data_IF_892205968239
#
_entry.id   IF_892205968239
#
_cell.length_a   1.000
_cell.length_b   1.000
_cell.length_c   1.000
_cell.angle_alpha   90.00
_cell.angle_beta   90.00
_cell.angle_gamma   90.00
#
_symmetry.space_group_name_H-M   'P 1'
#
loop_
_entity.id
_entity.type
_entity.pdbx_description
1 polymer ?
#
# COMPACT_ATOMS: atom_id res chain seq x y z
N UNK A 1 -41.23 -0.57 11.53
CA UNK A 1 -40.28 -0.29 11.14
C UNK A 1 -39.32 -1.12 11.15
N UNK A 2 -38.64 -1.50 10.18
CA UNK A 2 -37.67 -2.91 9.97
C UNK A 2 -36.66 -2.99 10.30
N UNK A 3 -36.08 -3.25 11.34
CA UNK A 3 -34.56 -3.30 11.42
C UNK A 3 -33.92 -4.70 10.85
N UNK A 4 -32.87 -4.15 9.48
CA UNK A 4 -32.31 -4.28 8.93
C UNK A 4 -30.51 -4.18 9.36
N UNK A 5 -30.09 -5.07 10.13
CA UNK A 5 -28.83 -5.28 10.35
C UNK A 5 -28.66 -4.06 11.25
N UNK A 6 -28.72 -3.75 12.22
CA UNK A 6 -28.26 -2.20 12.88
C UNK A 6 -26.86 -1.72 13.08
N UNK A 7 -26.39 -1.42 12.25
CA UNK A 7 -24.74 -0.86 11.56
C UNK A 7 -25.91 1.39 11.46
N UNK A 8 -25.69 1.89 12.08
CA UNK A 8 -26.47 3.34 11.91
C UNK A 8 -25.18 3.86 10.97
N UNK A 9 -25.80 4.19 9.84
CA UNK A 9 -25.29 4.71 8.49
C UNK A 9 -24.76 5.54 8.54
N UNK A 10 -25.65 6.76 10.14
CA UNK A 10 -25.01 8.15 10.10
C UNK A 10 -24.51 8.92 11.24
N UNK A 11 -23.41 7.73 11.74
CA UNK A 11 -22.40 7.86 13.04
C UNK A 11 -21.11 7.76 12.04
N UNK A 12 -20.15 8.64 11.40
CA UNK A 12 -19.22 8.48 10.49
C UNK A 12 -18.04 7.79 11.90
N UNK A 13 -18.13 7.72 13.13
CA UNK A 13 -17.61 7.81 14.15
C UNK A 13 -17.66 6.31 14.83
N UNK A 14 -18.84 5.07 14.21
CA UNK A 14 -19.14 4.17 15.12
C UNK A 14 -18.36 3.19 13.93
N UNK A 15 -17.73 3.39 12.43
CA UNK A 15 -16.94 2.65 11.57
C UNK A 15 -15.77 2.56 12.24
N UNK A 16 -15.68 1.17 12.90
CA UNK A 16 -14.46 0.35 13.21
C UNK A 16 -13.24 0.75 12.06
N UNK A 17 -12.51 1.69 12.25
CA UNK A 17 -11.46 1.68 11.59
C UNK A 17 -10.87 0.52 11.17
N UNK A 18 -10.31 -0.16 10.37
CA UNK A 18 -9.74 -1.65 10.10
C UNK A 18 -8.75 -1.28 10.54
N UNK A 19 -7.91 -1.88 11.38
CA UNK A 19 -6.86 -1.80 11.96
C UNK A 19 -5.63 -2.57 10.91
N UNK A 20 -5.76 -2.54 9.59
CA UNK A 20 -4.41 -2.57 8.84
C UNK A 20 -3.48 -2.17 9.25
N UNK A 21 -2.77 -3.04 10.05
CA UNK A 21 -0.94 -2.55 10.55
C UNK A 21 -0.63 -1.84 9.57
N UNK A 22 -1.02 -0.81 9.21
CA UNK A 22 0.18 -0.29 7.94
C UNK A 22 1.64 0.01 8.29
N UNK A 23 2.44 -0.55 7.68
CA UNK A 23 3.98 -1.11 8.20
C UNK A 23 4.23 0.23 8.10
N UNK A 24 4.56 0.96 9.04
CA UNK A 24 5.24 2.91 9.33
C UNK A 24 5.51 3.05 8.37
N UNK A 25 4.29 4.12 8.04
CA UNK A 25 5.16 5.23 6.46
C UNK A 25 6.25 6.10 6.76
N UNK A 26 6.48 6.03 7.89
CA UNK A 26 7.45 7.32 8.27
C UNK A 26 8.95 6.80 7.63
N UNK A 27 9.07 5.08 7.69
CA UNK A 27 10.78 5.17 6.56
C UNK A 27 10.78 5.26 5.53
N UNK A 28 9.66 5.02 4.84
CA UNK A 28 9.27 5.27 3.41
C UNK A 28 9.75 7.24 2.96
N UNK A 29 8.63 7.47 3.60
CA UNK A 29 8.61 9.06 3.37
C UNK A 29 9.92 10.18 3.01
N UNK A 30 10.96 9.14 3.46
CA UNK A 30 12.77 9.98 3.49
C UNK A 30 12.70 9.89 1.83
N UNK A 31 12.30 9.14 1.08
CA UNK A 31 12.72 8.93 -1.15
C UNK A 31 11.45 9.70 -1.32
N UNK A 32 11.86 9.78 -2.41
CA UNK A 32 11.42 10.64 -3.62
C UNK A 32 11.06 9.40 -4.78
N UNK A 33 11.59 8.53 -5.15
CA UNK A 33 11.45 7.46 -6.31
C UNK A 33 10.42 6.27 -5.50
N UNK A 34 9.95 6.05 -6.27
CA UNK A 34 8.99 4.71 -5.37
C UNK A 34 9.23 3.93 -7.26
N UNK A 35 8.78 2.73 -6.89
CA UNK A 35 8.96 1.50 -8.12
C UNK A 35 7.24 1.13 -7.52
N UNK A 36 6.80 0.14 -8.64
CA UNK A 36 5.44 -0.29 -8.25
C UNK A 36 6.33 -1.81 -9.15
N UNK A 37 5.97 -3.00 -8.44
CA UNK A 37 6.23 -4.48 -9.07
C UNK A 37 4.98 -4.88 -8.80
N UNK A 38 5.40 -6.36 -9.27
CA UNK A 38 4.71 -7.74 -9.27
C UNK A 38 5.71 -9.21 -9.49
N UNK A 39 4.90 -9.76 -8.81
CA UNK A 39 5.28 -11.24 -8.76
C UNK A 39 4.09 -12.19 -9.15
N UNK A 40 4.42 -12.90 -10.31
CA UNK A 40 2.89 -14.33 -10.39
C UNK A 40 3.02 -15.53 -9.01
N UNK A 41 2.52 -15.53 -8.09
CA UNK A 41 2.90 -16.76 -7.35
C UNK A 41 1.18 -17.09 -6.97
N UNK A 42 1.04 -18.68 -7.25
CA UNK A 42 0.29 -19.45 -7.62
C UNK A 42 -1.11 -18.84 -8.62
N UNK A 43 -0.60 -18.50 -9.20
CA UNK A 43 -1.51 -17.50 -10.58
C UNK A 43 -1.93 -16.00 -10.63
N UNK A 44 -1.52 -15.56 -9.48
CA UNK A 44 -2.29 -14.61 -8.84
C UNK A 44 -1.24 -13.65 -9.37
N UNK A 45 -1.12 -12.19 -9.74
CA UNK A 45 -0.16 -11.37 -9.65
C UNK A 45 -0.33 -10.84 -8.44
N UNK A 46 0.96 -10.31 -7.36
CA UNK A 46 1.06 -10.01 -6.25
C UNK A 46 1.87 -8.93 -6.29
N UNK A 47 1.28 -7.30 -6.10
CA UNK A 47 1.68 -6.15 -6.39
C UNK A 47 2.31 -5.37 -4.78
N UNK A 48 3.06 -4.99 -5.46
CA UNK A 48 3.66 -4.08 -4.11
C UNK A 48 4.21 -2.53 -4.70
N UNK A 49 4.97 -1.83 -3.66
CA UNK A 49 5.33 -0.49 -4.09
C UNK A 49 6.23 -0.21 -2.79
N UNK A 50 7.50 -0.19 -3.37
CA UNK A 50 8.82 0.17 -2.28
C UNK A 50 9.69 1.20 -3.37
N UNK A 51 10.30 2.04 -2.53
CA UNK A 51 11.23 3.15 -2.41
C UNK A 51 12.16 2.40 -3.36
N UNK A 52 12.65 2.90 -4.53
CA UNK A 52 13.88 2.55 -5.28
C UNK A 52 15.18 2.61 -4.60
N UNK A 53 15.58 3.48 -3.80
CA UNK A 53 16.45 3.63 -3.19
C UNK A 53 16.56 2.64 -1.69
N UNK A 54 15.18 2.05 -1.57
CA UNK A 54 14.74 1.08 0.00
C UNK A 54 16.09 -0.39 -0.68
N UNK A 55 15.75 -0.92 0.79
CA UNK A 55 17.08 -2.10 0.49
C UNK A 55 15.90 -3.19 0.34
N UNK A 56 15.11 -3.09 0.55
CA UNK A 56 13.71 -4.54 0.31
C UNK A 56 13.70 -3.82 -0.98
N UNK A 57 13.96 -2.84 -2.89
CA UNK A 57 13.89 -3.18 -3.80
C UNK A 57 14.64 -4.41 -4.28
N UNK A 58 15.65 -4.10 -3.47
CA UNK A 58 17.07 -5.40 -3.66
C UNK A 58 16.40 -6.85 -3.45
N UNK A 59 15.96 -6.94 -2.28
CA UNK A 59 15.16 -8.07 -1.74
C UNK A 59 14.30 -8.44 -2.59
N UNK A 60 12.95 -7.56 -3.18
CA UNK A 60 11.98 -7.85 -4.08
C UNK A 60 12.26 -8.28 -5.39
N UNK A 61 13.63 -7.92 -6.08
CA UNK A 61 14.13 -8.40 -7.02
C UNK A 61 14.41 -9.73 -6.94
N UNK A 62 15.25 -9.85 -6.07
CA UNK A 62 16.16 -11.25 -5.68
C UNK A 62 14.34 -12.30 -5.76
N UNK A 63 13.82 -12.01 -4.86
CA UNK A 63 12.36 -13.01 -4.91
C UNK A 63 11.67 -12.90 -6.17
N UNK A 64 11.92 -12.25 -7.39
CA UNK A 64 11.62 -12.59 -8.50
C UNK A 64 10.38 -11.50 -8.75
N UNK A 65 10.40 -10.07 -8.20
CA UNK A 65 9.60 -9.72 -8.63
C UNK A 65 10.02 -8.39 -9.66
N UNK A 66 9.06 -7.96 -10.68
CA UNK A 66 9.12 -7.55 -12.23
C UNK A 66 8.92 -6.10 -12.01
N UNK A 67 9.79 -4.91 -12.29
CA UNK A 67 8.98 -3.44 -12.48
C UNK A 67 8.29 -3.15 -13.06
N UNK A 68 7.09 -2.49 -12.97
CA UNK A 68 5.75 -2.42 -14.00
C UNK A 68 6.18 -1.24 -14.30
N UNK A 69 6.46 0.03 -13.03
CA UNK A 69 6.40 1.32 -13.23
C UNK A 69 7.38 2.17 -12.26
N UNK A 70 8.12 2.95 -12.72
CA UNK A 70 8.91 3.73 -11.60
C UNK A 70 8.32 5.69 -11.73
N UNK A 71 8.21 6.05 -10.53
CA UNK A 71 7.46 7.22 -10.21
C UNK A 71 8.13 8.06 -9.46
N UNK A 72 8.08 9.26 -9.22
CA UNK A 72 8.43 10.13 -8.28
C UNK A 72 7.17 10.87 -7.31
N UNK A 73 7.33 10.60 -5.96
CA UNK A 73 6.79 10.87 -5.45
C UNK A 73 6.03 12.45 -5.65
N UNK A 74 4.89 13.24 -5.62
CA UNK A 74 4.38 14.07 -6.01
C UNK A 74 4.81 15.26 -4.95
N UNK A 75 5.67 16.03 -4.70
CA UNK A 75 5.62 17.39 -3.38
C UNK A 75 4.18 17.89 -3.81
N UNK A 76 3.25 17.54 -2.57
CA UNK A 76 2.27 18.32 -2.19
C UNK A 76 2.82 19.61 -1.60
N UNK A 77 2.38 20.86 -2.77
CA UNK A 77 2.42 21.81 -2.14
C UNK A 77 1.11 22.13 -0.80
N UNK A 78 1.91 22.59 -0.03
CA UNK A 78 1.05 23.08 1.06
C UNK A 78 0.34 24.51 0.70
#
# INVERSE_FOLDING_TARGET
MRRRNGIPIDVPGARKAPKVKTQKPVEYNQYNVYVTMFKFEDGIKIWTMVPLMHPDFKKLRKEGYRITEKWDKREVSA
#
